data_IF_347413443438
#
_entry.id   IF_347413443438
#
_cell.length_a   1.000
_cell.length_b   1.000
_cell.length_c   1.000
_cell.angle_alpha   90.00
_cell.angle_beta   90.00
_cell.angle_gamma   90.00
#
_symmetry.space_group_name_H-M   'P 1'
#
loop_
_entity.id
_entity.type
_entity.pdbx_description
1 polymer ?
#
# COMPACT_ATOMS: atom_id res chain seq x y z
N UNK A 1 25.29 24.71 63.27
CA UNK A 1 26.80 24.38 62.83
C UNK A 1 27.35 22.90 63.51
N UNK A 2 27.64 22.71 62.39
CA UNK A 2 28.30 21.12 62.57
C UNK A 2 29.10 20.88 61.64
N UNK A 3 30.43 20.45 61.70
CA UNK A 3 30.86 20.21 60.40
C UNK A 3 31.06 18.61 60.41
N UNK A 4 31.04 18.39 59.44
CA UNK A 4 31.67 16.87 59.22
C UNK A 4 33.07 16.73 58.38
N UNK A 5 33.85 15.64 58.95
CA UNK A 5 34.96 15.34 58.20
C UNK A 5 35.09 14.17 57.34
N UNK A 6 35.81 14.58 56.40
CA UNK A 6 36.46 13.46 55.33
C UNK A 6 37.11 12.49 55.43
N UNK A 7 37.09 10.82 55.26
CA UNK A 7 38.45 10.39 55.30
C UNK A 7 38.27 10.29 53.40
N UNK A 8 39.66 10.03 53.23
CA UNK A 8 39.36 9.30 51.63
C UNK A 8 40.18 8.25 52.02
N UNK A 9 39.64 7.62 51.41
CA UNK A 9 40.35 6.13 51.11
C UNK A 9 40.40 5.57 49.79
N UNK A 10 41.88 5.64 49.29
CA UNK A 10 42.30 4.79 47.97
C UNK A 10 42.14 3.51 47.61
N UNK A 11 41.21 2.62 47.45
CA UNK A 11 41.20 1.91 46.34
C UNK A 11 39.95 1.48 45.72
N UNK A 12 39.39 1.12 45.00
CA UNK A 12 37.63 0.59 44.44
C UNK A 12 36.97 -0.38 44.95
N UNK A 13 36.41 -0.78 45.75
CA UNK A 13 35.67 -1.52 46.54
C UNK A 13 34.25 -1.78 45.44
N UNK A 14 34.13 -2.73 44.37
CA UNK A 14 32.33 -2.25 43.91
C UNK A 14 31.56 -3.51 45.12
N UNK A 15 30.48 -2.83 45.61
CA UNK A 15 29.55 -3.19 46.39
C UNK A 15 28.29 -3.47 45.23
N UNK A 16 28.19 -4.22 45.13
CA UNK A 16 26.76 -4.90 44.10
C UNK A 16 25.66 -5.17 45.35
N UNK A 17 24.77 -3.96 45.30
CA UNK A 17 23.46 -4.33 46.32
C UNK A 17 22.37 -4.58 45.46
N UNK A 18 22.09 -5.74 44.88
CA UNK A 18 21.01 -6.25 43.96
C UNK A 18 19.36 -6.20 45.20
N UNK A 19 18.77 -5.10 44.86
CA UNK A 19 17.25 -5.16 45.10
C UNK A 19 16.56 -5.66 44.38
N UNK A 20 16.47 -6.71 44.81
CA UNK A 20 15.16 -7.77 44.42
C UNK A 20 13.64 -7.01 44.68
N UNK A 21 13.21 -6.34 43.64
CA UNK A 21 11.31 -5.95 44.01
C UNK A 21 10.59 -7.26 42.99
N UNK A 22 9.91 -7.88 43.86
CA UNK A 22 9.18 -9.31 43.44
C UNK A 22 7.67 -9.18 43.85
N UNK A 23 6.74 -8.15 43.29
CA UNK A 23 5.50 -7.94 43.29
C UNK A 23 4.80 -9.26 43.26
N UNK A 24 3.98 -10.04 44.28
CA UNK A 24 3.40 -10.82 44.33
C UNK A 24 1.92 -10.82 43.81
N UNK A 25 1.22 -12.43 43.06
CA UNK A 25 0.43 -12.47 43.24
C UNK A 25 -0.28 -13.88 43.32
N UNK A 26 -1.41 -13.86 43.88
CA UNK A 26 -2.09 -15.76 43.85
C UNK A 26 -1.84 -16.13 44.76
N UNK A 27 -2.36 -16.02 46.44
CA UNK A 27 -3.62 -16.81 46.66
C UNK A 27 -3.45 -18.76 47.13
N UNK A 28 -3.25 -18.74 48.64
CA UNK A 28 -3.90 -20.38 49.36
C UNK A 28 -3.34 -21.33 48.85
N UNK A 29 -2.61 -21.73 50.26
CA UNK A 29 -3.25 -22.51 51.01
C UNK A 29 -1.81 -23.08 52.20
N UNK A 30 -2.40 -23.18 54.25
CA UNK A 30 -2.29 -23.80 54.74
C UNK A 30 -0.91 -23.77 55.43
N UNK A 31 -0.38 -23.56 56.38
CA UNK A 31 0.11 -23.94 57.11
C UNK A 31 1.71 -24.21 57.96
N UNK A 32 1.55 -23.39 59.15
CA UNK A 32 2.42 -23.70 59.78
C UNK A 32 3.88 -22.81 60.41
N UNK A 33 3.88 -21.85 61.48
CA UNK A 33 5.07 -21.56 61.80
C UNK A 33 6.36 -21.64 61.62
N UNK A 34 7.18 -20.81 61.40
CA UNK A 34 8.54 -21.07 62.17
C UNK A 34 9.59 -19.55 61.65
N UNK A 35 10.57 -18.88 61.86
CA UNK A 35 11.08 -17.88 62.12
C UNK A 35 12.43 -18.14 60.96
N UNK A 36 12.59 -17.95 59.80
CA UNK A 36 13.91 -17.82 59.05
C UNK A 36 14.82 -17.02 59.26
N UNK A 37 16.01 -17.17 60.08
CA UNK A 37 17.56 -16.53 60.55
C UNK A 37 18.13 -16.63 58.93
N UNK A 38 18.04 -15.54 58.38
CA UNK A 38 19.27 -15.45 57.23
C UNK A 38 20.85 -15.89 57.97
N UNK A 39 21.41 -16.69 57.80
CA UNK A 39 22.89 -16.59 57.75
C UNK A 39 23.35 -15.71 56.39
N UNK A 40 23.95 -14.62 56.32
CA UNK A 40 24.64 -14.52 55.35
C UNK A 40 26.66 -14.74 54.66
N UNK A 41 26.60 -15.80 54.45
CA UNK A 41 27.84 -16.46 54.36
C UNK A 41 28.90 -15.86 53.44
N UNK A 42 29.74 -14.87 53.78
CA UNK A 42 30.95 -14.11 52.70
C UNK A 42 32.20 -15.49 52.70
N UNK A 43 32.20 -15.89 51.52
CA UNK A 43 32.64 -16.69 51.00
C UNK A 43 33.94 -15.17 50.11
N UNK A 44 35.00 -15.44 50.62
CA UNK A 44 36.21 -14.55 50.01
C UNK A 44 36.95 -15.99 49.16
N UNK A 45 37.21 -15.69 48.03
CA UNK A 45 38.13 -16.69 47.47
C UNK A 45 39.55 -15.76 47.68
N UNK A 46 41.16 -16.17 47.56
CA UNK A 46 41.92 -15.69 47.48
C UNK A 46 42.62 -15.84 46.39
N UNK A 47 43.22 -14.56 45.20
CA UNK A 47 43.43 -14.91 44.71
C UNK A 47 44.98 -15.11 44.51
N UNK A 48 45.28 -16.21 44.00
CA UNK A 48 46.43 -17.13 44.30
C UNK A 48 47.18 -16.83 42.47
N UNK A 49 48.65 -16.12 43.25
CA UNK A 49 48.97 -15.79 42.32
C UNK A 49 49.92 -16.40 40.72
N UNK A 50 49.59 -16.71 39.76
CA UNK A 50 49.72 -17.70 38.44
C UNK A 50 50.93 -17.03 37.73
N UNK A 51 52.17 -16.63 37.98
CA UNK A 51 53.19 -16.60 37.37
C UNK A 51 53.61 -18.05 36.26
N UNK A 52 53.71 -17.27 35.43
CA UNK A 52 53.85 -18.23 34.24
C UNK A 52 52.83 -18.82 33.42
N UNK A 53 52.43 -18.57 31.91
CA UNK A 53 53.05 -18.65 30.96
C UNK A 53 52.34 -17.55 29.71
N UNK A 54 52.82 -16.16 29.73
CA UNK A 54 52.57 -15.79 28.67
C UNK A 54 53.43 -15.53 27.49
N UNK A 55 53.83 -16.58 26.61
CA UNK A 55 54.54 -16.54 25.54
C UNK A 55 53.37 -16.99 24.07
N UNK A 56 52.87 -16.09 23.21
CA UNK A 56 52.86 -16.20 21.75
C UNK A 56 51.69 -15.63 21.50
N UNK A 57 50.54 -14.36 22.12
CA UNK A 57 50.51 -13.32 20.89
C UNK A 57 50.85 -11.90 21.53
N UNK A 58 51.48 -11.58 20.83
CA UNK A 58 52.13 -9.88 20.48
C UNK A 58 51.32 -8.91 21.11
N UNK A 59 51.76 -8.49 22.29
CA UNK A 59 50.96 -7.16 22.33
C UNK A 59 50.82 -5.96 21.43
N UNK A 60 50.16 -5.91 20.65
CA UNK A 60 50.55 -4.74 19.81
C UNK A 60 50.42 -3.19 20.42
N UNK A 61 51.39 -3.00 19.66
CA UNK A 61 51.60 -1.19 20.79
C UNK A 61 50.49 -0.53 20.87
N UNK A 62 49.98 0.27 21.94
CA UNK A 62 48.92 0.48 22.24
C UNK A 62 48.73 1.92 21.46
N UNK A 63 49.76 2.29 20.36
CA UNK A 63 49.94 3.44 19.19
C UNK A 63 48.79 2.92 17.93
N UNK A 64 49.16 1.34 17.92
CA UNK A 64 48.34 0.92 16.81
C UNK A 64 46.62 0.51 17.19
N UNK A 65 46.57 0.01 18.18
CA UNK A 65 44.73 0.10 18.64
C UNK A 65 44.58 1.62 18.52
N UNK A 66 45.09 2.99 18.97
CA UNK A 66 44.72 4.09 19.14
C UNK A 66 44.26 4.19 17.55
N UNK A 67 45.12 3.83 16.42
CA UNK A 67 45.50 4.62 15.30
C UNK A 67 44.26 3.86 14.63
N UNK A 68 43.71 2.59 14.87
CA UNK A 68 42.65 1.31 14.26
C UNK A 68 40.87 2.32 14.95
N UNK A 69 41.46 2.94 16.24
CA UNK A 69 39.85 3.53 16.74
C UNK A 69 39.78 4.77 15.88
N UNK A 70 40.88 5.63 16.05
CA UNK A 70 41.03 6.70 15.11
C UNK A 70 40.35 6.80 13.93
N UNK A 71 40.99 5.32 13.03
CA UNK A 71 40.80 5.58 11.66
C UNK A 71 39.77 4.83 11.39
N UNK A 72 38.85 4.16 12.09
CA UNK A 72 38.03 3.21 12.00
C UNK A 72 36.98 4.55 12.21
N UNK A 73 36.91 5.64 13.09
CA UNK A 73 35.87 6.77 13.91
C UNK A 73 36.38 7.89 12.43
N UNK A 74 37.43 7.79 11.56
CA UNK A 74 37.44 8.75 10.11
C UNK A 74 36.93 8.39 9.35
N UNK A 75 36.76 6.98 8.94
CA UNK A 75 36.42 6.28 7.93
C UNK A 75 34.43 6.56 8.13
N UNK A 76 34.32 5.81 9.33
CA UNK A 76 33.08 5.89 9.58
C UNK A 76 32.38 7.36 8.84
N UNK A 77 32.94 8.64 9.85
CA UNK A 77 32.69 9.98 9.84
C UNK A 77 32.51 10.27 7.81
N UNK A 78 33.68 10.17 7.38
CA UNK A 78 33.59 10.26 6.07
C UNK A 78 32.59 9.28 4.93
N UNK A 79 32.36 7.92 5.22
CA UNK A 79 30.90 7.01 5.03
C UNK A 79 29.56 7.81 5.03
N UNK A 80 29.82 8.44 6.36
CA UNK A 80 28.26 9.58 6.55
C UNK A 80 28.48 10.95 5.78
N UNK A 81 29.32 11.54 6.25
CA UNK A 81 29.38 13.06 4.74
C UNK A 81 29.25 12.36 3.41
N UNK A 82 29.96 11.58 2.96
CA UNK A 82 29.13 10.84 1.54
C UNK A 82 28.10 10.13 1.17
N UNK A 83 27.63 9.61 2.38
CA UNK A 83 26.06 9.46 2.59
C UNK A 83 25.23 10.46 2.55
N UNK A 84 25.86 11.57 3.06
CA UNK A 84 25.06 12.84 3.56
C UNK A 84 24.86 13.86 2.00
N UNK A 85 26.20 13.78 1.69
CA UNK A 85 26.25 13.95 0.14
C UNK A 85 25.73 14.17 -1.32
N UNK A 86 25.57 12.12 -1.05
CA UNK A 86 24.69 11.58 -1.72
C UNK A 86 23.07 12.12 -1.66
N UNK A 87 23.18 11.95 -0.49
CA UNK A 87 21.30 12.20 -0.42
C UNK A 87 21.30 13.88 -0.68
N UNK A 88 22.05 14.76 -0.31
CA UNK A 88 21.78 16.15 -0.56
C UNK A 88 21.96 16.27 -2.71
N UNK A 89 22.87 15.55 -2.95
CA UNK A 89 22.99 15.81 -4.78
C UNK A 89 21.32 14.72 -5.06
N UNK A 90 21.06 13.99 -4.79
CA UNK A 90 20.18 13.27 -4.86
C UNK A 90 19.06 14.09 -4.99
N UNK A 91 19.06 14.46 -3.63
CA UNK A 91 17.36 16.47 -3.31
C UNK A 91 17.79 17.07 -4.45
N UNK A 92 19.17 17.47 -4.87
CA UNK A 92 18.70 18.58 -5.64
C UNK A 92 18.41 18.18 -6.98
N UNK A 93 18.79 17.10 -7.35
CA UNK A 93 18.46 15.78 -8.74
C UNK A 93 17.07 16.35 -9.35
N UNK A 94 16.20 15.77 -7.46
CA UNK A 94 14.84 16.45 -7.53
C UNK A 94 14.47 17.33 -7.45
N UNK A 95 15.15 18.06 -7.11
CA UNK A 95 14.77 19.66 -7.26
C UNK A 95 14.53 20.64 -8.18
N UNK A 96 13.98 19.80 -9.36
CA UNK A 96 13.60 20.75 -10.75
C UNK A 96 12.22 21.73 -10.42
N UNK A 97 12.07 23.03 -10.54
CA UNK A 97 11.06 23.61 -10.25
C UNK A 97 10.14 22.81 -11.44
N UNK A 98 8.94 22.87 -11.23
CA UNK A 98 7.79 22.62 -12.28
C UNK A 98 7.78 20.80 -12.56
N UNK A 99 8.44 20.04 -11.98
CA UNK A 99 7.83 18.84 -11.42
C UNK A 99 7.43 17.81 -10.32
N UNK A 100 6.12 17.18 -10.93
CA UNK A 100 5.86 16.49 -9.63
C UNK A 100 6.67 15.24 -9.47
N UNK A 101 7.02 15.34 -7.72
CA UNK A 101 7.84 14.02 -6.99
C UNK A 101 6.68 13.26 -6.85
N UNK A 102 6.28 11.86 -7.24
CA UNK A 102 5.97 11.01 -6.77
C UNK A 102 6.31 10.33 -5.68
N UNK A 103 6.04 10.17 -4.64
CA UNK A 103 6.73 9.32 -3.18
C UNK A 103 5.72 8.07 -3.11
N UNK A 104 6.24 7.15 -3.31
CA UNK A 104 5.82 5.99 -3.51
C UNK A 104 6.25 4.83 -3.04
N UNK A 105 6.04 3.31 -2.64
CA UNK A 105 6.71 2.71 -2.59
C UNK A 105 7.33 1.75 -3.52
N UNK A 106 8.36 1.48 -3.35
CA UNK A 106 9.18 0.44 -4.08
C UNK A 106 8.45 -0.66 -5.56
N UNK A 107 9.10 -0.92 -6.64
CA UNK A 107 8.41 -1.60 -7.58
C UNK A 107 8.42 -3.20 -6.81
N UNK A 108 7.75 -4.25 -7.22
CA UNK A 108 7.85 -5.19 -7.14
C UNK A 108 8.70 -6.08 -7.59
N UNK A 109 9.08 -6.92 -7.82
CA UNK A 109 10.22 -8.11 -8.67
C UNK A 109 9.55 -8.84 -9.82
N UNK A 110 7.80 -8.77 -9.90
CA UNK A 110 7.23 -9.43 -10.52
C UNK A 110 6.58 -8.26 -11.57
N UNK A 111 7.06 -7.40 -11.83
CA UNK A 111 7.12 -6.69 -13.24
C UNK A 111 5.37 -5.33 -12.96
N UNK A 112 5.04 -5.76 -11.91
CA UNK A 112 3.95 -4.91 -11.41
C UNK A 112 3.96 -3.44 -11.28
N UNK A 113 3.63 -2.39 -11.45
CA UNK A 113 3.62 -0.98 -10.72
C UNK A 113 3.69 -0.93 -9.12
N UNK A 114 2.80 -1.40 -8.51
CA UNK A 114 2.65 -1.29 -7.18
C UNK A 114 2.40 -2.37 -6.44
N UNK A 115 2.55 -2.62 -5.33
CA UNK A 115 1.57 -4.02 -4.67
C UNK A 115 0.48 -2.97 -3.29
N UNK A 116 0.41 -1.92 -3.65
CA UNK A 116 -0.02 -0.61 -3.03
C UNK A 116 -1.57 0.45 -4.14
N UNK A 117 -2.51 -0.54 -4.27
CA UNK A 117 -4.09 0.10 -4.98
C UNK A 117 -3.65 1.73 -5.15
N UNK A 118 -3.60 2.11 -3.77
CA UNK A 118 -3.37 4.17 -3.79
C UNK A 118 -2.29 4.20 -4.71
N UNK A 119 -1.26 3.61 -4.73
CA UNK A 119 -0.04 3.89 -5.36
C UNK A 119 -0.21 4.13 -7.05
N UNK A 120 -0.72 3.11 -7.23
CA UNK A 120 -1.14 2.85 -8.83
C UNK A 120 -2.45 3.69 -9.30
N UNK A 121 -3.25 3.70 -8.26
CA UNK A 121 -4.19 4.87 -8.70
C UNK A 121 -3.54 6.01 -8.86
N UNK A 122 -2.26 6.33 -8.18
CA UNK A 122 -2.18 7.80 -7.89
C UNK A 122 -1.36 8.39 -9.37
N UNK A 123 -0.54 6.88 -9.95
CA UNK A 123 0.51 7.29 -10.92
C UNK A 123 -0.40 7.38 -11.88
N UNK A 124 -1.59 6.00 -12.05
CA UNK A 124 -2.24 5.89 -13.15
C UNK A 124 -3.48 7.11 -13.27
N UNK A 125 -3.67 8.39 -12.61
CA UNK A 125 -4.13 9.15 -12.41
C UNK A 125 -2.95 10.39 -13.03
N UNK A 126 -1.93 10.35 -12.68
CA UNK A 126 -0.66 11.12 -13.49
C UNK A 126 -0.77 10.94 -14.92
N UNK A 127 -0.69 9.73 -15.55
CA UNK A 127 -0.60 9.37 -16.71
C UNK A 127 -1.67 9.20 -17.54
N UNK A 128 -3.29 9.63 -17.18
CA UNK A 128 -4.72 9.42 -17.27
C UNK A 128 -4.69 10.99 -17.74
N UNK A 129 -3.66 11.81 -16.67
CA UNK A 129 -3.64 13.30 -17.09
C UNK A 129 -2.41 14.13 -17.76
N UNK A 130 -2.25 12.73 -18.28
CA UNK A 130 -0.60 13.52 -19.11
C UNK A 130 0.41 14.37 -18.53
N UNK A 131 0.09 14.38 -17.11
CA UNK A 131 1.11 14.85 -16.27
C UNK A 131 2.45 14.82 -15.92
N UNK A 132 3.80 15.53 -16.66
CA UNK A 132 4.46 14.56 -16.28
C UNK A 132 5.17 14.80 -14.98
N UNK A 133 6.08 13.59 -14.22
CA UNK A 133 6.16 13.44 -12.48
C UNK A 133 7.42 12.21 -12.67
N UNK A 134 8.17 12.26 -11.63
CA UNK A 134 9.25 11.33 -11.61
C UNK A 134 8.95 10.72 -9.91
N UNK A 135 9.42 9.45 -10.23
CA UNK A 135 9.26 8.53 -8.93
C UNK A 135 10.31 8.36 -7.97
N UNK A 136 9.69 8.71 -6.73
CA UNK A 136 10.78 8.39 -5.46
C UNK A 136 10.37 7.17 -4.52
N UNK A 137 11.35 6.44 -5.23
CA UNK A 137 10.96 5.14 -4.24
C UNK A 137 11.57 5.19 -2.79
N UNK A 138 11.79 5.95 -2.10
CA UNK A 138 12.65 6.47 -0.60
C UNK A 138 11.54 5.45 0.16
N UNK A 139 10.58 5.09 0.28
CA UNK A 139 9.78 4.47 1.43
C UNK A 139 9.65 5.56 2.42
N UNK A 140 9.72 6.59 2.84
CA UNK A 140 9.48 8.04 3.79
C UNK A 140 7.61 8.14 3.48
N UNK A 141 7.31 7.62 4.30
CA UNK A 141 5.99 8.39 4.62
C UNK A 141 6.26 9.67 4.84
N UNK A 142 4.29 10.15 3.88
CA UNK A 142 3.87 11.63 4.79
C UNK A 142 3.87 11.88 5.83
N UNK A 143 3.99 13.26 6.97
CA UNK A 143 3.77 13.80 8.02
C UNK A 143 2.29 13.11 8.41
N UNK A 144 1.36 12.81 7.77
CA UNK A 144 -0.02 11.90 7.97
C UNK A 144 0.33 10.29 7.89
N UNK A 145 1.95 10.16 7.96
CA UNK A 145 1.65 8.61 7.63
C UNK A 145 1.41 7.46 6.46
N UNK A 146 0.85 8.46 5.52
CA UNK A 146 0.18 7.74 4.42
C UNK A 146 1.18 7.93 3.02
N UNK A 147 0.73 6.67 2.09
CA UNK A 147 1.54 6.83 1.05
C UNK A 147 0.72 6.72 -0.33
N UNK A 148 0.43 7.02 -1.62
CA UNK A 148 1.47 8.09 -2.11
C UNK A 148 1.21 9.50 -1.66
N UNK A 149 2.66 10.42 -1.82
CA UNK A 149 2.56 11.79 -1.66
C UNK A 149 3.18 12.35 -2.54
N UNK A 150 3.31 13.72 -2.73
CA UNK A 150 3.69 14.40 -3.77
C UNK A 150 4.62 15.47 -3.62
N UNK A 151 5.47 15.95 -4.15
CA UNK A 151 6.17 17.79 -3.64
C UNK A 151 5.95 17.62 -5.28
N UNK A 152 5.47 18.88 -5.36
CA UNK A 152 5.28 19.84 -6.16
C UNK A 152 5.68 21.81 -5.87
N UNK A 153 6.36 21.87 -6.75
CA UNK A 153 6.87 23.54 -6.33
C UNK A 153 7.71 23.99 -4.61
N UNK A 154 8.17 23.03 -3.71
CA UNK A 154 8.15 22.79 -2.66
C UNK A 154 6.94 22.99 -1.61
N UNK A 155 5.80 22.21 -2.40
CA UNK A 155 4.58 21.95 -1.47
C UNK A 155 4.70 20.37 -1.22
N UNK A 156 4.10 20.04 0.03
CA UNK A 156 3.83 18.44 -0.02
C UNK A 156 2.80 18.25 0.28
N UNK A 157 2.04 17.31 -0.21
CA UNK A 157 0.46 17.13 -0.28
C UNK A 157 0.49 15.53 -0.18
N UNK A 158 -0.12 15.28 0.54
CA UNK A 158 -0.92 13.86 0.77
C UNK A 158 -2.27 13.45 0.99
N UNK A 159 -2.28 12.53 0.67
CA UNK A 159 -3.84 12.09 0.52
C UNK A 159 -4.43 12.31 -0.82
N UNK A 160 -4.54 11.07 -1.58
CA UNK A 160 -5.34 10.94 -3.32
C UNK A 160 -6.00 12.12 -3.55
N UNK A 161 -7.19 12.05 -2.63
CA UNK A 161 -7.70 12.89 -2.78
C UNK A 161 -7.73 14.53 -3.40
N UNK A 162 -6.85 14.68 -1.76
CA UNK A 162 -5.91 16.27 -2.04
C UNK A 162 -5.19 16.20 -2.85
N UNK A 163 -4.69 15.52 -3.19
CA UNK A 163 -3.42 15.67 -4.21
C UNK A 163 -4.01 15.91 -5.61
N UNK A 164 -5.13 15.30 -5.83
CA UNK A 164 -6.18 15.56 -7.43
C UNK A 164 -6.21 16.71 -7.15
N UNK A 165 -6.76 17.25 -6.16
CA UNK A 165 -7.59 18.76 -5.83
C UNK A 165 -6.58 19.78 -6.11
N UNK A 166 -5.07 19.45 -5.49
CA UNK A 166 -4.10 20.35 -5.96
C UNK A 166 -3.48 20.40 -7.17
N UNK A 167 -3.57 19.48 -7.73
CA UNK A 167 -3.11 19.43 -9.22
C UNK A 167 -4.09 19.84 -9.90
N UNK A 168 -5.78 19.25 -9.64
CA UNK A 168 -6.19 20.52 -10.33
C UNK A 168 -6.43 22.14 -10.16
N UNK A 169 -6.17 22.79 -8.92
CA UNK A 169 -6.09 23.92 -8.47
C UNK A 169 -4.69 24.33 -9.36
N UNK A 170 -3.74 23.94 -9.36
CA UNK A 170 -2.32 23.97 -9.98
C UNK A 170 -2.05 24.60 -11.33
N UNK A 171 -2.66 23.03 -12.02
CA UNK A 171 -2.40 23.14 -13.01
C UNK A 171 -3.59 22.67 -14.22
N UNK A 172 -4.84 22.83 -13.91
CA UNK A 172 -6.12 22.75 -14.48
C UNK A 172 -6.43 21.81 -15.30
N UNK A 173 -6.01 20.90 -14.52
CA UNK A 173 -6.19 19.16 -15.34
C UNK A 173 -7.19 18.68 -14.22
N UNK A 174 -8.35 18.22 -14.87
CA UNK A 174 -9.59 17.79 -14.90
C UNK A 174 -10.22 16.60 -15.43
N UNK A 175 -9.79 15.87 -14.70
CA UNK A 175 -10.70 14.19 -15.74
C UNK A 175 -11.89 14.19 -15.60
N UNK A 176 -12.25 15.01 -14.31
CA UNK A 176 -14.17 14.90 -14.28
C UNK A 176 -14.72 15.81 -14.98
N UNK A 177 -14.07 16.60 -15.54
CA UNK A 177 -14.86 17.80 -16.56
C UNK A 177 -15.79 17.83 -17.14
N UNK A 178 -16.44 16.23 -17.63
CA UNK A 178 -17.70 15.78 -18.76
C UNK A 178 -18.99 15.29 -17.72
N UNK A 179 -18.73 15.07 -16.63
CA UNK A 179 -18.98 14.41 -15.36
C UNK A 179 -20.42 15.97 -14.97
N UNK A 180 -21.60 15.21 -15.10
CA UNK A 180 -22.54 16.61 -14.43
C UNK A 180 -22.70 16.06 -12.88
N UNK A 181 -23.60 17.21 -12.21
CA UNK A 181 -23.37 16.66 -10.46
C UNK A 181 -23.88 15.21 -9.97
N UNK A 182 -24.87 14.81 -10.49
CA UNK A 182 -25.31 13.88 -10.07
C UNK A 182 -24.30 12.72 -10.26
N UNK A 183 -23.40 12.55 -11.57
CA UNK A 183 -22.30 11.55 -11.78
C UNK A 183 -21.01 11.93 -10.79
N UNK A 184 -20.68 13.02 -10.58
CA UNK A 184 -19.79 12.79 -9.46
C UNK A 184 -19.93 13.01 -7.92
N UNK A 185 -21.30 12.92 -8.14
CA UNK A 185 -21.81 12.28 -6.64
C UNK A 185 -21.77 10.41 -6.64
N UNK A 186 -22.24 9.72 -7.67
CA UNK A 186 -21.86 8.57 -7.96
C UNK A 186 -20.80 7.90 -8.17
N UNK A 187 -19.95 8.53 -8.43
CA UNK A 187 -18.34 8.75 -8.77
C UNK A 187 -17.78 8.69 -7.49
N UNK A 188 -18.05 9.80 -6.20
CA UNK A 188 -17.35 9.72 -5.13
C UNK A 188 -18.35 8.53 -4.42
N UNK A 189 -19.36 8.14 -4.37
CA UNK A 189 -19.87 6.98 -3.35
C UNK A 189 -19.18 5.51 -4.02
N UNK A 190 -19.15 5.30 -5.38
CA UNK A 190 -18.14 4.74 -5.65
C UNK A 190 -16.75 4.57 -5.48
N UNK A 191 -15.56 5.72 -5.75
CA UNK A 191 -14.59 5.96 -5.10
C UNK A 191 -14.71 5.50 -3.27
N UNK A 192 -15.73 5.95 -2.60
CA UNK A 192 -15.68 5.39 -1.38
C UNK A 192 -15.90 4.23 -0.75
N UNK A 193 -16.69 2.56 -1.54
CA UNK A 193 -17.18 1.78 -1.75
C UNK A 193 -15.70 0.92 -1.83
N UNK A 194 -15.05 1.64 -3.08
CA UNK A 194 -13.61 1.06 -3.59
C UNK A 194 -12.30 1.57 -2.49
N UNK A 195 -12.41 2.41 -2.06
CA UNK A 195 -11.17 2.97 -1.03
C UNK A 195 -11.14 2.49 0.29
N UNK A 196 -12.38 2.50 0.67
CA UNK A 196 -12.92 2.12 2.29
C UNK A 196 -13.39 0.81 2.42
N UNK A 197 -13.84 0.16 1.49
CA UNK A 197 -14.66 -1.36 1.65
C UNK A 197 -13.80 -2.61 0.74
N UNK A 198 -13.53 -2.10 -0.59
CA UNK A 198 -13.18 -3.33 -1.47
C UNK A 198 -11.47 -3.57 -0.73
N UNK A 199 -10.97 -2.21 -0.86
CA UNK A 199 -9.72 -2.15 -0.44
C UNK A 199 -9.20 -2.79 0.97
N UNK A 200 -9.90 -2.64 1.76
CA UNK A 200 -9.23 -3.99 3.27
C UNK A 200 -9.81 -5.33 2.89
N UNK A 201 -10.67 -6.09 2.11
CA UNK A 201 -10.28 -7.21 1.50
C UNK A 201 -9.20 -7.80 0.71
N UNK A 202 -8.92 -6.78 0.18
CA UNK A 202 -8.21 -6.83 -1.34
C UNK A 202 -6.63 -6.98 -0.07
N UNK A 203 -6.48 -5.95 1.04
CA UNK A 203 -5.56 -6.03 1.95
C UNK A 203 -5.23 -7.43 2.52
N UNK A 204 -6.88 -8.15 2.97
CA UNK A 204 -6.61 -9.13 4.16
C UNK A 204 -6.29 -9.97 3.11
N UNK A 205 -6.35 -10.56 2.01
CA UNK A 205 -5.99 -11.38 1.12
C UNK A 205 -4.31 -11.30 0.58
N UNK A 206 -3.82 -10.04 0.83
CA UNK A 206 -2.44 -9.75 0.18
C UNK A 206 -1.68 -10.36 1.35
N UNK A 207 -1.76 -9.37 2.69
CA UNK A 207 -1.59 -9.47 3.64
C UNK A 207 -1.44 -10.19 4.82
N UNK A 208 -2.51 -10.89 4.83
CA UNK A 208 -2.84 -11.98 6.06
C UNK A 208 -2.66 -13.65 5.37
N UNK A 209 -3.47 -13.53 4.29
CA UNK A 209 -3.95 -14.96 3.79
C UNK A 209 -2.45 -15.61 2.73
N UNK A 210 -2.70 -14.36 1.82
CA UNK A 210 -1.36 -14.78 0.72
C UNK A 210 -0.13 -14.50 1.29
N UNK A 211 0.15 -14.31 2.14
CA UNK A 211 1.67 -13.05 2.66
C UNK A 211 2.75 -13.64 2.55
N UNK A 212 2.88 -15.31 2.24
CA UNK A 212 3.99 -15.68 1.73
C UNK A 212 4.38 -15.38 0.26
N UNK A 213 3.44 -15.43 -0.68
CA UNK A 213 3.67 -14.90 -2.34
C UNK A 213 3.57 -13.43 -2.00
N UNK A 214 2.95 -12.83 -1.52
CA UNK A 214 3.30 -11.17 -1.43
C UNK A 214 4.86 -11.17 -0.62
N UNK A 215 5.29 -11.60 -0.07
CA UNK A 215 6.86 -11.35 0.68
C UNK A 215 7.85 -11.70 -0.81
N UNK A 216 7.72 -12.52 -2.09
CA UNK A 216 8.24 -12.92 -3.29
C UNK A 216 8.21 -12.24 -3.69
N UNK A 217 7.44 -11.09 -3.78
CA UNK A 217 6.97 -9.81 -4.64
C UNK A 217 7.58 -8.51 -3.67
N UNK A 218 8.05 -8.45 -2.81
CA UNK A 218 8.69 -7.77 -2.37
C UNK A 218 10.41 -7.29 -2.75
N UNK A 219 10.16 -6.11 -3.29
CA UNK A 219 12.21 -5.45 -3.32
C UNK A 219 12.21 -4.76 -2.28
N UNK A 220 12.70 -5.55 -1.64
CA UNK A 220 14.02 -4.97 -0.20
C UNK A 220 15.00 -5.01 -0.30
N UNK A 221 15.96 -3.73 -0.79
CA UNK A 221 17.07 -3.98 -0.64
C UNK A 221 18.12 -5.30 -1.51
N UNK A 222 18.69 -4.41 -3.14
CA UNK A 222 20.20 -4.64 -3.26
C UNK A 222 20.45 -6.19 -3.29
N UNK A 223 19.43 -7.50 -2.93
CA UNK A 223 19.81 -8.92 -2.72
C UNK A 223 21.09 -8.96 -1.55
N UNK A 224 21.23 -8.19 -0.37
CA UNK A 224 22.36 -8.37 0.82
C UNK A 224 21.78 -9.50 1.58
N UNK A 225 22.46 -10.18 2.45
CA UNK A 225 22.42 -11.28 3.42
C UNK A 225 21.46 -11.18 4.07
N UNK A 226 20.95 -9.48 4.58
CA UNK A 226 20.24 -9.82 5.32
C UNK A 226 18.34 -9.83 4.73
N UNK A 227 18.68 -9.50 3.27
CA UNK A 227 17.21 -8.91 2.72
C UNK A 227 15.91 -10.03 3.11
N UNK A 228 16.44 -11.28 3.21
CA UNK A 228 15.30 -12.47 3.30
C UNK A 228 14.60 -12.52 4.70
N UNK A 229 15.42 -11.92 5.46
CA UNK A 229 14.84 -11.76 6.96
C UNK A 229 14.22 -10.25 7.19
N UNK A 230 14.76 -9.39 6.15
CA UNK A 230 14.11 -8.12 6.19
C UNK A 230 12.59 -8.49 5.40
N UNK A 231 12.70 -8.74 4.79
CA UNK A 231 11.06 -9.34 3.80
C UNK A 231 10.27 -9.97 4.77
N UNK A 232 10.74 -10.71 5.81
CA UNK A 232 10.08 -11.90 6.71
C UNK A 232 9.32 -10.54 8.10
N UNK A 233 10.17 -10.14 8.33
CA UNK A 233 10.27 -8.89 9.88
C UNK A 233 9.37 -7.95 8.94
N UNK A 234 9.38 -7.01 7.65
CA UNK A 234 8.17 -6.18 7.30
C UNK A 234 6.89 -7.07 7.10
N UNK A 235 6.79 -8.21 6.33
CA UNK A 235 5.76 -8.73 6.06
C UNK A 235 4.91 -9.12 7.48
N UNK A 236 5.37 -9.93 8.48
CA UNK A 236 4.64 -10.21 9.80
C UNK A 236 4.65 -8.83 10.16
N UNK A 237 5.08 -7.66 10.44
CA UNK A 237 5.18 -6.79 10.80
C UNK A 237 3.42 -5.47 10.01
N UNK A 238 3.92 -5.73 8.77
CA UNK A 238 2.60 -5.65 7.98
C UNK A 238 1.23 -6.39 7.87
N UNK A 239 1.10 -7.51 8.30
CA UNK A 239 -0.25 -8.51 8.87
C UNK A 239 -0.49 -8.31 9.94
N UNK A 240 0.53 -7.74 10.87
CA UNK A 240 -0.17 -7.37 12.31
C UNK A 240 -0.73 -5.96 12.45
N UNK A 241 -0.21 -4.75 11.75
CA UNK A 241 -1.12 -3.87 11.48
C UNK A 241 -2.23 -3.88 10.60
N UNK A 242 -2.34 -4.69 9.39
CA UNK A 242 -3.55 -4.58 8.99
C UNK A 242 -4.45 -5.36 9.22
N UNK A 243 -4.56 -6.55 10.52
CA UNK A 243 -5.41 -6.72 11.01
C UNK A 243 -5.80 -6.48 12.29
N UNK A 244 -5.08 -5.55 12.72
CA UNK A 244 -5.25 -4.31 13.77
C UNK A 244 -6.02 -3.41 13.13
N UNK A 245 -6.19 -2.47 12.16
CA UNK A 245 -6.19 -1.80 11.73
C UNK A 245 -7.84 -2.00 10.70
N UNK A 246 -8.08 -3.35 10.12
CA UNK A 246 -9.27 -3.70 9.95
C UNK A 246 -10.19 -4.19 10.87
N UNK A 247 -9.83 -4.75 11.96
CA UNK A 247 -10.63 -4.73 13.20
C UNK A 247 -11.25 -3.30 13.93
N UNK A 248 -10.20 -2.47 13.45
CA UNK A 248 -10.90 -0.78 13.69
C UNK A 248 -11.77 -0.53 13.31
N UNK A 249 -11.59 -0.74 11.81
CA UNK A 249 -12.51 -0.52 10.43
C UNK A 249 -13.65 -0.97 10.70
N UNK A 250 -13.61 -2.51 11.13
CA UNK A 250 -14.82 -3.39 11.51
C UNK A 250 -15.15 -4.66 10.94
N UNK A 251 -14.76 -4.61 9.58
CA UNK A 251 -14.67 -5.29 8.87
C UNK A 251 -13.82 -6.77 8.95
N UNK A 252 -12.65 -6.25 9.98
CA UNK A 252 -11.73 -7.50 10.43
C UNK A 252 -12.74 -8.19 11.67
N UNK A 253 -13.76 -7.95 11.60
CA UNK A 253 -14.73 -8.36 13.15
C UNK A 253 -14.97 -9.72 12.29
N UNK A 254 -15.48 -10.28 10.61
CA UNK A 254 -15.94 -10.65 10.08
C UNK A 254 -14.86 -12.21 9.98
N UNK A 255 -15.60 -13.17 9.72
CA UNK A 255 -14.70 -14.51 9.23
C UNK A 255 -14.05 -14.21 8.37
N UNK A 256 -12.67 -15.10 7.80
CA UNK A 256 -12.39 -15.25 6.39
C UNK A 256 -13.42 -15.36 5.14
N UNK A 257 -14.40 -16.35 5.49
CA UNK A 257 -15.08 -16.88 4.52
C UNK A 257 -16.25 -15.21 3.97
N UNK A 258 -17.14 -14.66 5.31
CA UNK A 258 -17.38 -13.16 5.11
C UNK A 258 -16.44 -12.12 4.52
N UNK A 259 -15.75 -12.32 4.48
CA UNK A 259 -14.54 -11.33 4.53
C UNK A 259 -14.38 -11.42 2.34
N UNK A 260 -13.95 -12.71 2.10
CA UNK A 260 -14.40 -12.96 1.11
C UNK A 260 -15.52 -12.67 0.38
N UNK A 261 -16.33 -13.23 0.43
CA UNK A 261 -18.01 -12.77 0.58
C UNK A 261 -18.69 -11.50 -0.06
N UNK A 262 -17.92 -10.06 1.22
CA UNK A 262 -18.01 -9.02 0.86
C UNK A 262 -17.23 -8.38 -0.29
N UNK A 263 -15.80 -8.76 -0.48
CA UNK A 263 -15.03 -8.70 -1.20
C UNK A 263 -15.56 -9.21 -3.03
N UNK A 264 -16.07 -10.37 -2.99
CA UNK A 264 -16.90 -10.62 -4.30
C UNK A 264 -18.10 -9.68 -4.54
N UNK A 265 -18.99 -9.58 -3.47
CA UNK A 265 -20.23 -8.41 -3.75
C UNK A 265 -19.50 -7.02 -4.22
N UNK A 266 -18.75 -6.79 -4.03
CA UNK A 266 -18.02 -5.31 -4.26
C UNK A 266 -17.43 -5.54 -6.19
N UNK A 267 -16.91 -6.91 -6.13
CA UNK A 267 -16.28 -7.31 -7.77
C UNK A 267 -17.30 -6.90 -8.60
N UNK A 268 -18.87 -7.98 -8.16
CA UNK A 268 -19.73 -8.00 -8.87
C UNK A 268 -20.66 -6.38 -8.88
N UNK A 269 -20.70 -5.30 -8.01
CA UNK A 269 -20.98 -4.34 -8.01
C UNK A 269 -20.58 -3.36 -8.80
N UNK A 270 -18.75 -3.80 -9.25
CA UNK A 270 -18.13 -3.44 -9.90
C UNK A 270 -18.56 -3.34 -11.68
N UNK A 271 -18.58 -4.85 -11.57
CA UNK A 271 -18.91 -5.85 -12.98
C UNK A 271 -20.32 -4.93 -13.64
N UNK A 272 -21.41 -4.83 -12.45
CA UNK A 272 -22.69 -4.43 -13.03
C UNK A 272 -22.42 -3.19 -13.15
N UNK A 273 -22.11 -2.09 -12.49
CA UNK A 273 -21.33 -0.51 -12.74
C UNK A 273 -21.07 -0.33 -13.91
N UNK A 274 -20.08 -1.42 -14.39
CA UNK A 274 -19.64 -1.47 -15.70
C UNK A 274 -20.52 -1.65 -16.93
N UNK A 275 -20.87 -2.66 -16.55
CA UNK A 275 -22.14 -3.15 -17.72
C UNK A 275 -21.42 -3.18 -18.89
N UNK A 276 -21.78 -2.87 -20.00
CA UNK A 276 -21.07 -2.85 -21.24
C UNK A 276 -20.57 -1.33 -21.68
N UNK A 277 -19.88 -0.83 -20.87
CA UNK A 277 -19.54 0.43 -20.86
C UNK A 277 -17.76 0.38 -21.55
N UNK A 278 -17.81 1.51 -21.85
CA UNK A 278 -15.88 1.41 -22.17
C UNK A 278 -15.07 1.96 -21.28
N UNK A 279 -15.70 2.45 -20.28
CA UNK A 279 -15.17 3.25 -18.73
C UNK A 279 -16.33 2.86 -17.36
N UNK A 280 -16.41 3.26 -16.24
CA UNK A 280 -17.39 2.91 -15.40
C UNK A 280 -18.29 4.26 -15.66
N UNK A 281 -17.91 5.73 -15.76
CA UNK A 281 -18.83 6.36 -16.12
C UNK A 281 -19.14 6.83 -17.77
N UNK A 282 -18.97 5.39 -18.45
CA UNK A 282 -19.10 5.39 -19.96
C UNK A 282 -17.86 5.76 -20.89
N UNK A 283 -17.73 6.83 -21.76
CA UNK A 283 -17.81 6.66 -22.77
C UNK A 283 -16.17 7.71 -22.49
N UNK A 284 -16.20 8.45 -21.90
CA UNK A 284 -14.34 8.73 -21.14
C UNK A 284 -14.05 8.53 -20.24
N UNK A 285 -12.67 8.68 -19.84
CA UNK A 285 -11.70 8.51 -18.11
C UNK A 285 -12.20 9.79 -17.82
N UNK A 286 -12.54 8.90 -16.29
CA UNK A 286 -12.62 9.81 -15.20
C UNK A 286 -11.78 9.60 -13.95
N UNK A 287 -11.44 10.48 -13.12
CA UNK A 287 -10.66 9.98 -11.76
C UNK A 287 -11.19 8.68 -11.08
N UNK A 288 -12.74 8.31 -11.64
CA UNK A 288 -13.08 6.99 -11.02
C UNK A 288 -12.43 5.92 -11.65
N UNK A 289 -12.03 6.09 -12.87
CA UNK A 289 -11.32 5.06 -13.52
C UNK A 289 -9.84 4.57 -12.81
N UNK A 290 -9.15 5.45 -12.52
CA UNK A 290 -7.98 5.11 -12.07
C UNK A 290 -8.17 4.74 -10.58
N UNK A 291 -8.77 5.01 -9.80
CA UNK A 291 -9.76 4.46 -8.75
C UNK A 291 -9.60 2.71 -9.13
N UNK A 292 -10.63 2.84 -9.45
CA UNK A 292 -11.25 1.45 -9.64
C UNK A 292 -10.10 0.30 -10.54
N UNK A 293 -9.53 0.85 -11.26
CA UNK A 293 -8.19 0.28 -11.85
C UNK A 293 -6.90 -0.20 -10.93
N UNK A 294 -6.94 1.22 -10.05
CA UNK A 294 -6.11 0.67 -9.18
C UNK A 294 -6.11 -0.27 -7.69
N UNK A 295 -7.32 -0.60 -8.04
CA UNK A 295 -8.07 -1.85 -6.84
C UNK A 295 -8.13 -3.01 -7.84
N UNK A 296 -8.83 -3.14 -8.82
CA UNK A 296 -8.89 -4.24 -9.54
C UNK A 296 -8.02 -4.73 -9.95
N UNK A 297 -6.20 -3.64 -10.32
CA UNK A 297 -5.40 -4.57 -10.82
C UNK A 297 -4.71 -5.39 -9.63
N UNK A 298 -4.55 -5.40 -8.57
CA UNK A 298 -4.44 -5.94 -7.18
C UNK A 298 -4.96 -7.19 -7.16
N UNK A 299 -6.15 -7.50 -8.12
CA UNK A 299 -6.97 -8.72 -8.21
C UNK A 299 -6.39 -9.39 -9.07
N UNK A 300 -6.06 -8.74 -10.57
CA UNK A 300 -5.77 -8.95 -11.59
C UNK A 300 -4.39 -9.83 -11.73
N UNK A 301 -3.49 -9.14 -11.28
CA UNK A 301 -2.22 -9.38 -11.46
C UNK A 301 -1.17 -9.80 -9.74
N UNK A 302 -1.93 -9.17 -8.69
CA UNK A 302 -0.97 -9.00 -7.55
C UNK A 302 -1.14 -10.05 -6.79
N UNK A 303 -2.32 -10.87 -6.57
CA UNK A 303 -2.70 -12.08 -5.69
C UNK A 303 -2.87 -13.42 -6.70
N UNK A 304 -1.86 -13.51 -7.10
CA UNK A 304 -2.13 -15.50 -7.67
C UNK A 304 -2.47 -16.32 -7.45
N UNK A 305 -3.43 -17.07 -7.67
CA UNK A 305 -4.17 -18.12 -7.01
C UNK A 305 -4.98 -17.80 -6.38
N UNK A 306 -5.37 -16.98 -6.03
CA UNK A 306 -5.81 -16.41 -4.82
C UNK A 306 -7.49 -16.36 -5.63
N UNK A 307 -8.65 -16.43 -4.53
CA UNK A 307 -10.07 -15.57 -4.80
C UNK A 307 -10.06 -14.64 -5.32
N UNK A 308 -9.46 -13.53 -5.36
CA UNK A 308 -9.75 -12.14 -6.46
C UNK A 308 -9.50 -12.47 -7.58
N UNK A 309 -8.29 -13.31 -7.91
CA UNK A 309 -7.66 -13.70 -9.37
C UNK A 309 -8.39 -14.56 -10.30
N UNK A 310 -8.89 -15.45 -9.17
CA UNK A 310 -10.15 -16.73 -9.97
C UNK A 310 -11.22 -16.28 -10.48
N UNK A 311 -11.43 -15.13 -9.80
CA UNK A 311 -12.91 -14.65 -9.83
C UNK A 311 -12.97 -13.56 -10.71
N UNK A 312 -12.17 -12.61 -11.04
CA UNK A 312 -12.01 -11.93 -12.12
C UNK A 312 -11.37 -12.57 -13.35
N UNK A 313 -10.46 -13.49 -13.43
CA UNK A 313 -9.88 -14.06 -14.83
C UNK A 313 -11.32 -14.81 -15.07
N UNK A 314 -11.88 -15.33 -14.30
CA UNK A 314 -12.98 -16.14 -14.43
C UNK A 314 -14.42 -15.44 -15.81
N UNK A 315 -14.94 -16.52 -16.10
CA UNK A 315 -15.92 -16.19 -16.74
C UNK A 315 -16.87 -15.49 -16.90
N UNK A 316 -17.16 -14.83 -15.23
CA UNK A 316 -18.32 -14.02 -14.32
C UNK A 316 -18.00 -12.71 -14.82
N UNK A 317 -16.51 -12.51 -14.04
CA UNK A 317 -16.02 -11.03 -14.53
C UNK A 317 -15.28 -10.52 -15.39
N UNK A 318 -15.70 -11.39 -16.86
CA UNK A 318 -15.03 -10.73 -17.90
C UNK A 318 -14.84 -9.51 -18.99
N UNK A 319 -15.80 -8.83 -18.46
CA UNK A 319 -16.07 -7.19 -18.52
C UNK A 319 -15.17 -6.45 -18.02
N UNK A 320 -14.55 -7.00 -16.24
CA UNK A 320 -13.67 -6.12 -15.51
C UNK A 320 -11.96 -6.43 -15.60
N UNK A 321 -11.69 -7.84 -16.24
CA UNK A 321 -10.97 -8.28 -16.59
C UNK A 321 -10.47 -7.33 -17.92
N UNK A 322 -11.31 -7.07 -18.81
CA UNK A 322 -11.16 -6.15 -20.00
C UNK A 322 -10.91 -4.94 -20.12
N UNK A 323 -11.33 -4.61 -19.18
CA UNK A 323 -11.30 -3.19 -18.60
C UNK A 323 -10.01 -2.66 -17.72
N UNK A 324 -9.34 -3.98 -17.26
CA UNK A 324 -8.69 -3.40 -16.90
C UNK A 324 -7.15 -4.27 -17.69
N UNK A 325 -7.08 -4.40 -18.68
CA UNK A 325 -6.09 -4.99 -19.74
C UNK A 325 -6.20 -3.35 -20.65
N UNK A 326 -7.79 -3.04 -20.76
CA UNK A 326 -7.44 -1.87 -21.65
C UNK A 326 -7.02 -0.53 -20.76
N UNK A 327 -6.92 -0.51 -19.68
CA UNK A 327 -6.29 0.78 -19.21
C UNK A 327 -4.69 0.27 -19.05
N UNK A 328 -4.55 -0.61 -18.42
CA UNK A 328 -2.98 -1.96 -18.14
C UNK A 328 -2.20 -0.67 -19.61
N UNK A 329 -2.98 -1.83 -20.88
CA UNK A 329 -2.28 -1.28 -22.19
C UNK A 329 -2.16 -0.15 -23.03
N UNK A 330 -2.98 1.11 -22.54
CA UNK A 330 -3.23 2.45 -23.03
C UNK A 330 -1.91 3.09 -22.23
N UNK A 331 -2.06 2.94 -20.36
CA UNK A 331 -1.59 3.69 -19.64
C UNK A 331 -0.22 3.17 -19.03
N UNK A 332 -0.08 1.69 -19.29
CA UNK A 332 1.51 1.30 -18.96
C UNK A 332 1.73 0.55 -20.15
N UNK A 333 1.76 0.57 -20.82
CA UNK A 333 2.73 -0.27 -22.20
C UNK A 333 4.11 -0.89 -21.90
N UNK A 334 4.84 -0.66 -20.89
CA UNK A 334 5.95 -0.85 -20.31
C UNK A 334 5.59 -2.10 -19.72
N UNK A 335 4.16 -2.52 -18.51
CA UNK A 335 4.02 -3.51 -17.70
C UNK A 335 3.60 -4.77 -18.57
N UNK A 336 5.35 -5.13 -19.05
CA UNK A 336 4.44 -6.84 -19.54
C UNK A 336 4.35 -7.97 -18.23
N UNK A 337 3.44 -8.63 -18.82
CA UNK A 337 2.96 -9.59 -17.85
C UNK A 337 3.34 -10.86 -18.87
N UNK A 338 3.91 -11.98 -17.84
CA UNK A 338 4.20 -13.04 -18.55
C UNK A 338 3.19 -13.89 -19.60
N UNK A 339 1.90 -14.01 -19.29
CA UNK A 339 1.04 -14.49 -20.42
C UNK A 339 0.91 -14.03 -21.77
N UNK A 340 1.53 -12.62 -21.68
CA UNK A 340 1.42 -11.95 -23.30
C UNK A 340 2.77 -12.41 -23.56
N UNK A 341 4.16 -13.34 -23.73
CA UNK A 341 4.93 -13.90 -24.07
C UNK A 341 4.70 -15.65 -24.61
N UNK A 342 4.05 -16.27 -24.01
CA UNK A 342 3.62 -17.39 -24.44
C UNK A 342 3.04 -17.61 -25.80
N UNK A 343 2.52 -16.70 -26.44
CA UNK A 343 1.97 -16.23 -27.94
C UNK A 343 3.43 -15.89 -28.99
N UNK A 344 4.76 -15.75 -28.38
CA UNK A 344 5.70 -15.74 -29.47
C UNK A 344 6.70 -17.19 -29.15
N UNK A 345 6.45 -17.75 -28.27
CA UNK A 345 7.58 -19.64 -28.14
C UNK A 345 6.81 -20.39 -29.07
N UNK A 346 5.43 -20.36 -28.86
CA UNK A 346 4.47 -21.22 -28.78
C UNK A 346 4.44 -21.70 -30.22
N UNK A 347 4.62 -21.09 -31.40
CA UNK A 347 4.34 -21.29 -32.73
C UNK A 347 5.43 -22.45 -33.16
N UNK A 348 6.62 -22.21 -32.45
CA UNK A 348 8.07 -23.10 -32.22
C UNK A 348 7.92 -24.91 -32.23
N UNK A 349 7.03 -24.95 -31.45
CA UNK A 349 7.39 -26.51 -30.76
C UNK A 349 5.90 -27.21 -29.87
N UNK A 350 5.83 -28.31 -30.84
CA UNK A 350 4.90 -29.27 -31.16
C UNK A 350 4.51 -29.83 -29.63
N UNK A 351 2.93 -29.95 -29.44
CA UNK A 351 2.43 -31.08 -29.14
C UNK A 351 2.84 -31.89 -27.75
N UNK A 352 1.50 -32.08 -27.17
CA UNK A 352 1.71 -32.61 -25.59
C UNK A 352 0.51 -32.33 -24.55
N UNK A 353 -0.57 -32.47 -24.36
CA UNK A 353 -1.51 -33.06 -23.61
C UNK A 353 -1.07 -32.92 -22.53
N UNK A 354 -1.98 -32.06 -21.63
CA UNK A 354 -2.25 -31.99 -19.88
C UNK A 354 -3.54 -31.18 -19.86
N UNK A 355 -4.39 -31.57 -18.99
CA UNK A 355 -5.59 -30.80 -18.62
C UNK A 355 -5.23 -29.65 -17.48
N UNK A 356 -5.45 -28.54 -18.26
CA UNK A 356 -5.74 -27.58 -17.31
C UNK A 356 -6.76 -26.59 -17.37
N UNK A 357 -7.43 -26.37 -16.59
CA UNK A 357 -8.86 -25.15 -17.57
C UNK A 357 -8.34 -23.86 -17.76
N UNK A 358 -8.33 -23.51 -18.60
CA UNK A 358 -7.58 -22.85 -19.61
C UNK A 358 -8.36 -21.35 -19.17
N UNK A 359 -7.46 -20.45 -18.87
CA UNK A 359 -8.07 -19.56 -18.59
C UNK A 359 -8.18 -18.43 -19.53
N UNK A 360 -9.10 -17.77 -19.57
CA UNK A 360 -9.33 -16.78 -21.23
C UNK A 360 -8.04 -16.05 -21.55
N UNK A 361 -8.32 -16.32 -22.60
CA UNK A 361 -7.33 -15.39 -23.51
C UNK A 361 -7.82 -14.17 -23.96
N UNK A 362 -7.31 -13.10 -23.22
CA UNK A 362 -8.04 -11.57 -23.46
C UNK A 362 -6.73 -10.92 -24.40
N UNK A 363 -5.94 -11.34 -25.46
CA UNK A 363 -5.31 -10.87 -26.72
C UNK A 363 -6.06 -10.71 -27.59
N UNK A 364 -7.05 -11.43 -27.80
CA UNK A 364 -8.22 -11.43 -29.15
C UNK A 364 -8.88 -10.75 -29.63
N UNK A 365 -9.71 -9.64 -28.06
CA UNK A 365 -10.81 -9.04 -27.99
C UNK A 365 -10.68 -7.74 -28.78
N UNK A 366 -9.36 -7.38 -28.80
CA UNK A 366 -9.12 -5.71 -28.89
C UNK A 366 -8.31 -5.40 -30.45
N UNK A 367 -8.64 -5.52 -31.67
CA UNK A 367 -8.12 -5.23 -33.12
C UNK A 367 -9.60 -4.47 -33.40
N UNK A 368 -9.71 -3.25 -32.71
CA UNK A 368 -10.74 -2.16 -33.91
C UNK A 368 -10.85 -0.86 -32.85
N UNK A 369 -11.10 0.44 -32.45
CA UNK A 369 -10.33 1.19 -33.73
C UNK A 369 -9.65 2.38 -32.91
N UNK A 370 -8.59 2.95 -33.41
CA UNK A 370 -8.36 4.44 -33.41
C UNK A 370 -9.14 4.82 -34.26
N UNK A 371 -10.14 6.09 -34.28
CA UNK A 371 -10.23 7.17 -34.88
C UNK A 371 -9.90 8.59 -34.11
N UNK A 372 -9.55 9.17 -35.24
CA UNK A 372 -9.28 10.86 -34.34
C UNK A 372 -10.06 11.56 -33.82
N UNK A 373 -9.34 12.65 -32.57
CA UNK A 373 -10.21 13.89 -32.76
C UNK A 373 -9.92 14.67 -33.82
N UNK A 374 -11.06 15.26 -34.02
CA UNK A 374 -11.74 16.97 -34.76
C UNK A 374 -12.33 17.27 -34.46
N UNK A 375 -12.40 18.58 -34.14
CA UNK A 375 -13.34 19.78 -33.51
C UNK A 375 -14.53 20.72 -34.50
N UNK A 376 -15.12 21.21 -34.46
CA UNK A 376 -15.75 22.39 -34.67
C UNK A 376 -16.94 22.15 -35.81
N UNK A 377 -18.33 22.65 -35.80
CA UNK A 377 -18.78 23.23 -36.51
C UNK A 377 -20.17 23.02 -37.42
N UNK A 378 -21.25 22.78 -36.65
CA UNK A 378 -22.90 22.95 -37.34
C UNK A 378 -22.96 22.13 -39.18
N UNK A 379 -23.76 20.86 -38.99
CA UNK A 379 -25.17 21.42 -39.59
C UNK A 379 -26.16 20.81 -39.35
N UNK A 380 -27.67 21.06 -39.50
CA UNK A 380 -29.08 20.31 -39.13
C UNK A 380 -29.21 19.51 -40.32
N UNK A 381 -29.27 18.11 -39.44
CA UNK A 381 -30.41 17.37 -39.95
C UNK A 381 -30.90 16.78 -39.51
N UNK A 382 -32.92 16.97 -39.84
CA UNK A 382 -33.50 16.37 -38.61
C UNK A 382 -34.24 14.68 -38.46
N UNK A 383 -34.38 14.58 -37.27
CA UNK A 383 -34.82 13.24 -37.27
C UNK A 383 -36.46 12.93 -37.59
N UNK A 384 -36.58 12.15 -38.13
CA UNK A 384 -37.93 11.84 -38.13
C UNK A 384 -38.74 10.62 -37.13
N UNK A 385 -39.74 11.33 -36.31
CA UNK A 385 -40.86 10.49 -36.01
C UNK A 385 -41.64 10.97 -34.90
N UNK A 386 -42.42 12.19 -35.23
CA UNK A 386 -43.62 12.46 -34.38
C UNK A 386 -45.31 12.26 -35.22
N UNK A 387 -45.37 11.46 -34.74
CA UNK A 387 -46.91 11.12 -35.54
C UNK A 387 -48.22 12.09 -35.84
N UNK A 388 -48.70 12.78 -36.55
CA UNK A 388 -49.45 13.72 -36.71
C UNK A 388 -50.82 14.24 -36.23
N UNK A 389 -50.76 14.41 -35.04
CA UNK A 389 -51.82 14.68 -33.88
C UNK A 389 -51.09 15.01 -32.64
N UNK A 390 -50.43 15.97 -32.80
CA UNK A 390 -49.61 17.20 -31.84
C UNK A 390 -50.41 17.05 -30.16
N UNK A 391 -50.03 15.77 -29.77
CA UNK A 391 -50.60 15.58 -28.13
C UNK A 391 -49.41 15.21 -27.42
N UNK A 392 -48.75 15.39 -26.45
CA UNK A 392 -48.08 14.92 -25.71
C UNK A 392 -48.47 13.57 -24.69
N UNK A 393 -47.63 12.76 -24.60
CA UNK A 393 -47.99 11.35 -24.14
C UNK A 393 -47.16 11.04 -22.55
N UNK A 394 -47.15 11.82 -21.94
CA UNK A 394 -46.66 11.33 -20.73
C UNK A 394 -47.10 12.63 -19.69
N UNK A 395 -48.14 12.83 -19.50
CA UNK A 395 -48.23 13.64 -18.57
C UNK A 395 -49.42 12.99 -17.76
N UNK A 396 -49.22 12.25 -16.33
CA UNK A 396 -50.62 11.50 -15.66
C UNK A 396 -50.28 12.02 -13.85
N UNK A 397 -50.90 12.64 -13.91
CA UNK A 397 -51.17 13.59 -12.38
C UNK A 397 -51.90 12.54 -11.63
N UNK A 398 -51.31 12.14 -10.41
CA UNK A 398 -51.97 11.15 -9.66
C UNK A 398 -52.48 12.30 -8.38
N UNK A 399 -52.99 12.70 -8.36
CA UNK A 399 -53.43 13.58 -6.92
C UNK A 399 -53.13 12.85 -5.57
N UNK A 400 -52.91 13.98 -4.38
CA UNK A 400 -52.75 13.58 -3.54
C UNK A 400 -54.23 14.43 -2.35
N UNK A 401 -54.76 13.03 -2.11
CA UNK A 401 -55.85 13.54 -1.15
C UNK A 401 -55.21 13.96 0.69
N UNK A 402 -55.26 14.91 1.26
CA UNK A 402 -55.07 15.57 1.91
C UNK A 402 -55.59 15.13 3.28
N UNK A 403 -55.27 14.81 4.42
CA UNK A 403 -56.26 13.95 5.46
C UNK A 403 -55.58 15.25 6.89
N UNK A 404 -56.47 16.06 7.00
CA UNK A 404 -56.20 17.13 8.33
C UNK A 404 -57.47 16.60 9.09
N UNK A 405 -57.02 16.81 10.74
CA UNK A 405 -57.09 16.38 11.49
C UNK A 405 -58.80 17.63 11.91
N UNK A 406 -60.07 16.86 12.76
CA UNK A 406 -60.78 17.53 13.45
C UNK A 406 -61.23 17.33 14.55
N UNK A 407 -60.65 17.93 15.62
CA UNK A 407 -61.01 17.11 17.19
C UNK A 407 -62.45 17.60 16.91
N UNK A 408 -63.31 16.89 17.79
CA UNK A 408 -63.72 17.68 19.43
C UNK A 408 -65.61 16.73 19.24
N UNK A 409 -65.88 16.53 20.74
CA UNK A 409 -66.93 15.90 21.64
C UNK A 409 -67.35 14.97 21.23
N UNK A 410 -67.11 13.83 22.50
CA UNK A 410 -67.78 13.66 23.43
C UNK A 410 -67.04 12.78 24.68
#
# INVERSE_FOLDING_TARGET
>A
MHWGVGFASSRPCVLDLSWNQSVSFFGWWAGSEEPFSFYGDIIAFPLQDYGGIMAGLGSDPWWKKTLYLTGGALLAAAAYLLHELLVIRKQQEIDSKDAIILHQFARPNNGVPSLSPFCLKMETYLRMADLPYQNYFGGKLSAQGKMPWIEYNNEKVSGTEFIIDFLEEKLGVNLNKNLGPHERAVSRAVTKMVEEHFYWTLAYCQWVDNLNETRKMLSLSGGGPFSNLLRWVVCHITKGIVKREMHGHGIGRFSEEEIYMLMEKDMRSLAGLLGDKKYIMGPKLSTLDATVFGHLAQAMWTLPGTRPERLIKGSELINLAMYCERIRRKFWPEWHHDDDNTIYESEESSEGSKTHTPLLDFSFYSRTETFEDEGAENSFSRTPDTDFTGHSLFDSDVDMDDYTDHEQCK
#
